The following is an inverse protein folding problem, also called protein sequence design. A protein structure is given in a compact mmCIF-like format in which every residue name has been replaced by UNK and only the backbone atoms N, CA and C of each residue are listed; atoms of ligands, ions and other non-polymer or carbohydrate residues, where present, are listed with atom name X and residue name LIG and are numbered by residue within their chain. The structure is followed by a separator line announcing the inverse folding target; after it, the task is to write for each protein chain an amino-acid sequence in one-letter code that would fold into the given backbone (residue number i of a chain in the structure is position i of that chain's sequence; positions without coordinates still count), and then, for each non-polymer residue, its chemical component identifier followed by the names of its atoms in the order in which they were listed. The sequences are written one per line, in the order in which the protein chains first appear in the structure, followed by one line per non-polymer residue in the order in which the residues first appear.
data_IF_186145405628
#
_entry.id   IF_186145405628
#
_cell.length_a   1.000
_cell.length_b   1.000
_cell.length_c   1.000
_cell.angle_alpha   90.00
_cell.angle_beta   90.00
_cell.angle_gamma   90.00
#
_symmetry.space_group_name_H-M   'P 1'
#
loop_
_entity.id
_entity.type
_entity.pdbx_description
1 polymer ?
#
# COMPACT_ATOMS: atom_id res chain seq x y z
N UNK A 1 -46.30 46.23 36.71
CA UNK A 1 -45.50 45.85 34.99
C UNK A 1 -44.03 46.06 36.19
N UNK A 2 -43.42 44.84 36.51
CA UNK A 2 -41.80 44.85 36.95
C UNK A 2 -40.72 44.90 35.71
N UNK A 3 -40.29 46.23 36.13
CA UNK A 3 -39.30 46.01 34.81
C UNK A 3 -37.74 45.24 35.78
N UNK A 4 -37.25 44.41 35.29
CA UNK A 4 -36.16 43.95 35.05
C UNK A 4 -34.48 44.92 34.80
N UNK A 5 -34.06 45.71 35.01
CA UNK A 5 -32.63 46.49 34.55
C UNK A 5 -31.98 45.28 34.59
N UNK A 6 -31.47 44.72 33.73
CA UNK A 6 -29.83 43.61 34.00
C UNK A 6 -28.79 45.00 33.55
N UNK A 7 -27.97 44.50 34.93
CA UNK A 7 -26.43 45.15 34.94
C UNK A 7 -25.47 44.46 33.96
N UNK A 8 -25.00 44.57 33.34
CA UNK A 8 -23.92 44.17 32.54
C UNK A 8 -22.82 43.80 33.28
N UNK A 9 -21.99 42.90 34.34
CA UNK A 9 -20.44 42.13 34.83
C UNK A 9 -19.83 42.58 33.46
N UNK A 10 -19.23 43.73 33.34
CA UNK A 10 -17.45 43.38 33.21
C UNK A 10 -16.87 43.15 34.04
N UNK A 11 -16.46 41.98 33.97
CA UNK A 11 -14.79 41.38 33.99
C UNK A 11 -13.72 42.09 33.58
N UNK A 12 -12.78 42.91 34.33
CA UNK A 12 -11.51 43.14 33.53
C UNK A 12 -10.79 41.84 33.62
N UNK A 13 -10.36 41.19 32.34
CA UNK A 13 -9.56 40.17 31.84
C UNK A 13 -8.33 41.02 32.36
N UNK A 14 -7.26 40.82 33.49
CA UNK A 14 -5.97 40.78 33.57
C UNK A 14 -5.27 40.18 33.30
N UNK A 15 -4.24 40.24 32.49
CA UNK A 15 -2.94 39.15 31.93
C UNK A 15 -1.64 40.02 32.20
N UNK A 16 -1.34 40.01 32.96
CA UNK A 16 0.20 40.08 33.78
C UNK A 16 0.70 38.87 33.86
N UNK A 17 1.28 38.86 32.60
CA UNK A 17 2.20 37.54 32.12
C UNK A 17 3.53 37.98 32.38
N UNK A 18 3.76 37.96 33.45
CA UNK A 18 5.27 37.94 34.14
C UNK A 18 6.17 37.67 33.00
N UNK A 19 6.93 38.26 32.45
CA UNK A 19 8.43 37.75 31.91
C UNK A 19 9.03 37.53 33.13
N UNK A 20 9.23 36.32 33.66
CA UNK A 20 10.43 35.79 34.42
C UNK A 20 12.07 35.97 33.23
N UNK A 21 12.89 37.67 33.47
CA UNK A 21 14.43 37.19 33.00
C UNK A 21 14.96 36.39 33.40
N UNK A 22 15.44 35.18 33.22
CA UNK A 22 16.37 34.33 33.11
C UNK A 22 17.77 34.89 33.16
N UNK A 23 18.96 34.30 33.55
CA UNK A 23 20.15 34.78 33.84
C UNK A 23 20.68 34.53 32.44
N UNK A 24 21.43 35.96 31.88
CA UNK A 24 22.19 35.78 30.21
C UNK A 24 23.27 34.74 30.75
N UNK A 25 23.12 33.79 29.96
CA UNK A 25 24.63 33.18 29.65
C UNK A 25 25.06 33.54 28.67
N UNK A 26 26.63 34.10 29.12
CA UNK A 26 27.47 34.95 27.87
C UNK A 26 28.30 34.13 27.10
N UNK A 27 28.11 34.27 25.72
CA UNK A 27 28.61 33.92 24.86
C UNK A 27 30.39 33.88 24.90
N UNK A 28 31.11 32.37 25.15
CA UNK A 28 32.07 32.36 25.10
C UNK A 28 32.19 31.18 23.78
N UNK A 29 33.23 31.84 23.01
CA UNK A 29 33.55 30.64 21.40
C UNK A 29 34.06 29.81 21.74
N UNK A 30 33.58 28.43 21.31
CA UNK A 30 34.22 27.07 21.50
C UNK A 30 34.24 26.53 19.83
N UNK A 31 34.87 26.42 19.10
CA UNK A 31 35.46 25.81 18.22
C UNK A 31 35.36 24.31 18.23
N UNK A 32 33.83 23.70 18.05
CA UNK A 32 34.29 22.45 17.63
C UNK A 32 34.31 21.42 16.91
N UNK A 33 35.09 20.49 16.73
CA UNK A 33 35.59 19.85 15.18
C UNK A 33 34.29 19.02 14.74
N UNK A 34 34.48 19.13 13.20
CA UNK A 34 33.58 17.85 12.50
C UNK A 34 33.45 16.49 13.05
N UNK A 35 32.22 16.08 13.93
CA UNK A 35 32.26 14.74 13.50
C UNK A 35 31.35 14.05 12.95
N UNK A 36 31.79 13.22 12.09
CA UNK A 36 30.95 12.38 10.74
C UNK A 36 29.60 11.96 11.39
N UNK A 37 28.48 12.08 10.53
CA UNK A 37 27.42 11.29 10.68
C UNK A 37 27.29 10.02 10.06
N UNK A 38 27.83 9.02 10.62
CA UNK A 38 27.57 7.70 10.07
C UNK A 38 26.30 6.98 10.49
N UNK A 39 25.58 6.32 9.70
CA UNK A 39 25.01 5.20 9.27
C UNK A 39 23.38 5.66 9.70
N UNK A 40 22.83 5.72 8.44
CA UNK A 40 21.89 5.02 7.80
C UNK A 40 21.38 3.80 7.86
N UNK A 41 20.54 3.46 8.45
CA UNK A 41 19.78 2.03 8.73
C UNK A 41 19.55 1.75 7.52
N UNK A 42 19.73 0.53 6.65
CA UNK A 42 18.69 -0.06 5.46
C UNK A 42 17.71 -0.49 5.68
N UNK A 43 16.42 -1.00 5.56
CA UNK A 43 15.65 -1.90 5.24
C UNK A 43 15.54 -2.59 4.57
N UNK A 44 16.41 -3.60 4.68
CA UNK A 44 16.24 -4.53 4.22
C UNK A 44 16.97 -5.78 4.86
N UNK A 45 16.56 -6.12 6.16
CA UNK A 45 17.15 -7.65 6.68
C UNK A 45 15.02 -8.36 7.07
N UNK A 46 15.68 -9.38 5.74
CA UNK A 46 14.64 -10.58 6.01
C UNK A 46 14.64 -11.66 6.94
N UNK A 47 13.61 -10.98 8.20
CA UNK A 47 13.61 -12.08 8.90
C UNK A 47 13.36 -13.59 8.42
N UNK A 48 13.70 -14.64 8.68
CA UNK A 48 13.88 -15.92 8.01
C UNK A 48 12.43 -17.11 8.51
N UNK A 49 11.90 -16.48 9.80
CA UNK A 49 11.10 -17.46 10.54
C UNK A 49 9.74 -16.97 10.03
N UNK A 50 9.65 -16.17 9.17
CA UNK A 50 7.92 -16.50 8.73
C UNK A 50 7.50 -17.69 7.72
N UNK A 51 8.25 -18.56 6.94
CA UNK A 51 7.49 -19.12 6.01
C UNK A 51 7.42 -20.33 6.80
N UNK A 52 7.94 -20.64 8.27
CA UNK A 52 7.44 -22.03 8.28
C UNK A 52 6.43 -22.39 8.99
N UNK A 53 5.53 -21.25 9.10
CA UNK A 53 4.41 -21.44 9.81
C UNK A 53 2.90 -22.22 8.86
N UNK A 54 3.41 -22.35 7.69
CA UNK A 54 2.18 -22.51 6.32
C UNK A 54 2.26 -23.54 5.28
N UNK A 55 3.35 -24.48 6.00
CA UNK A 55 3.75 -25.81 5.31
C UNK A 55 3.44 -26.99 6.60
N UNK A 56 2.37 -26.86 7.34
CA UNK A 56 2.04 -27.88 8.18
C UNK A 56 0.55 -28.34 7.96
N UNK A 57 -0.61 -27.89 7.21
CA UNK A 57 -1.53 -27.94 7.31
C UNK A 57 -2.51 -28.69 6.17
N UNK A 58 -1.86 -28.36 5.04
CA UNK A 58 -2.09 -29.20 3.91
C UNK A 58 -1.90 -30.91 3.14
N UNK A 59 -1.74 -31.53 4.16
CA UNK A 59 -1.35 -33.49 3.47
C UNK A 59 -2.49 -33.90 4.32
N UNK A 60 -4.13 -33.85 3.82
CA UNK A 60 -4.67 -35.38 4.29
C UNK A 60 -5.96 -34.73 3.75
N UNK A 61 -6.37 -35.25 2.23
CA UNK A 61 -7.61 -36.15 1.91
C UNK A 61 -7.69 -36.78 0.88
N UNK A 62 -7.19 -37.58 0.23
CA UNK A 62 -7.65 -38.65 -1.05
C UNK A 62 -9.05 -38.91 -0.46
N UNK A 63 -9.89 -38.86 -1.23
CA UNK A 63 -10.69 -40.13 -0.87
C UNK A 63 -11.58 -40.29 -2.68
N UNK A 64 -11.78 -41.47 -3.22
CA UNK A 64 -11.99 -41.40 -4.51
C UNK A 64 -13.46 -41.97 -4.85
N UNK A 65 -13.43 -41.40 -6.20
CA UNK A 65 -14.66 -42.67 -6.97
C UNK A 65 -15.85 -42.28 -7.60
N UNK A 66 -16.13 -41.50 -7.96
CA UNK A 66 -17.23 -40.91 -9.10
C UNK A 66 -16.65 -41.12 -10.39
N UNK A 67 -16.99 -41.88 -11.01
CA UNK A 67 -16.85 -42.24 -12.71
C UNK A 67 -17.94 -41.35 -13.07
N UNK A 68 -17.23 -40.06 -13.54
CA UNK A 68 -17.82 -39.50 -15.29
C UNK A 68 -17.45 -40.07 -16.19
N UNK A 69 -17.67 -40.91 -17.35
CA UNK A 69 -17.90 -41.41 -18.56
C UNK A 69 -17.76 -40.06 -19.63
N UNK A 70 -16.40 -40.00 -20.14
CA UNK A 70 -16.11 -38.73 -21.34
C UNK A 70 -17.03 -39.23 -22.15
N UNK A 71 -17.58 -37.71 -22.75
CA UNK A 71 -18.29 -37.29 -23.68
C UNK A 71 -17.89 -38.30 -25.33
N UNK A 72 -18.91 -39.00 -25.73
CA UNK A 72 -18.03 -39.87 -26.92
C UNK A 72 -17.82 -38.95 -28.19
N UNK A 73 -16.60 -38.66 -29.20
CA UNK A 73 -16.22 -38.16 -30.09
C UNK A 73 -17.24 -37.92 -31.27
N UNK A 74 -17.45 -36.87 -31.80
CA UNK A 74 -18.41 -36.61 -33.32
C UNK A 74 -17.74 -37.08 -33.95
N UNK A 75 -19.24 -38.00 -34.45
CA UNK A 75 -19.13 -38.73 -35.82
C UNK A 75 -18.35 -37.90 -37.19
N UNK A 76 -17.99 -38.92 -38.34
CA UNK A 76 -17.38 -38.34 -39.16
C UNK A 76 -18.05 -37.24 -39.77
N UNK A 77 -17.53 -35.82 -40.47
CA UNK A 77 -17.79 -35.13 -41.17
C UNK A 77 -16.77 -34.83 -42.35
N UNK A 78 -16.93 -34.94 -44.14
CA UNK A 78 -16.08 -35.75 -44.96
C UNK A 78 -14.90 -34.34 -44.85
N UNK A 79 -14.03 -34.56 -45.03
CA UNK A 79 -12.36 -33.16 -44.89
C UNK A 79 -13.14 -32.95 -46.21
N UNK A 80 -13.07 -31.14 -46.06
CA UNK A 80 -12.79 -30.32 -47.04
C UNK A 80 -11.09 -30.40 -46.47
N UNK A 81 -10.15 -30.92 -47.64
CA UNK A 81 -8.91 -29.96 -47.54
C UNK A 81 -8.59 -28.89 -47.58
N UNK A 82 -8.41 -27.71 -46.52
CA UNK A 82 -7.64 -26.88 -47.00
C UNK A 82 -6.45 -26.91 -45.37
N UNK A 83 -5.23 -26.66 -46.44
CA UNK A 83 -4.07 -26.65 -46.06
C UNK A 83 -3.94 -25.80 -45.02
N UNK A 84 -3.95 -26.10 -43.57
CA UNK A 84 -3.16 -25.69 -42.71
C UNK A 84 -2.04 -25.70 -42.27
N UNK A 85 -1.63 -24.33 -42.59
CA UNK A 85 0.15 -24.57 -42.33
C UNK A 85 0.25 -24.23 -40.77
N UNK A 86 0.43 -25.35 -40.03
CA UNK A 86 0.82 -25.54 -38.95
C UNK A 86 2.23 -25.15 -38.66
N UNK A 87 2.37 -24.02 -38.58
CA UNK A 87 3.65 -23.38 -38.04
C UNK A 87 4.87 -24.06 -36.89
N UNK A 88 3.85 -24.41 -36.11
CA UNK A 88 4.72 -25.31 -34.68
C UNK A 88 4.45 -26.74 -34.72
N UNK A 89 5.01 -27.08 -36.04
CA UNK A 89 5.71 -28.48 -35.84
C UNK A 89 7.01 -28.72 -35.07
N UNK A 90 7.01 -29.52 -33.79
CA UNK A 90 7.69 -30.44 -32.83
C UNK A 90 8.69 -31.00 -34.25
N UNK A 91 9.96 -30.67 -34.39
CA UNK A 91 10.92 -31.57 -34.77
C UNK A 91 12.11 -31.65 -33.78
N UNK A 92 11.76 -32.82 -33.18
CA UNK A 92 12.94 -33.08 -32.29
C UNK A 92 14.47 -33.59 -33.04
N UNK A 93 14.88 -33.04 -34.18
CA UNK A 93 16.04 -33.31 -34.46
C UNK A 93 16.92 -32.33 -34.92
N UNK A 94 16.30 -30.98 -34.68
CA UNK A 94 16.63 -30.14 -34.43
C UNK A 94 17.27 -29.38 -33.16
N UNK A 95 18.95 -29.20 -33.19
CA UNK A 95 19.38 -28.71 -31.89
C UNK A 95 18.22 -27.29 -31.57
N UNK A 96 17.70 -27.56 -30.54
CA UNK A 96 16.64 -26.34 -29.77
C UNK A 96 17.49 -25.09 -29.30
N UNK A 97 18.40 -24.16 -30.46
CA UNK A 97 18.94 -23.25 -30.01
C UNK A 97 18.07 -22.05 -30.27
N UNK A 98 17.40 -21.69 -28.52
CA UNK A 98 16.91 -20.53 -28.18
C UNK A 98 17.82 -19.46 -28.11
N UNK A 99 17.75 -18.64 -29.20
CA UNK A 99 18.49 -17.34 -29.26
C UNK A 99 18.06 -16.13 -28.37
N UNK A 100 18.51 -16.02 -27.33
CA UNK A 100 17.38 -15.43 -26.86
C UNK A 100 17.52 -13.75 -26.94
N UNK A 101 18.77 -13.56 -28.22
CA UNK A 101 18.77 -12.29 -28.44
C UNK A 101 17.95 -11.56 -29.58
N UNK A 102 17.14 -13.18 -30.27
CA UNK A 102 16.44 -12.66 -31.47
C UNK A 102 15.20 -12.55 -30.53
N UNK A 103 14.81 -13.31 -29.70
CA UNK A 103 13.33 -13.47 -28.60
C UNK A 103 13.35 -11.58 -27.92
N UNK A 104 14.47 -11.51 -27.22
CA UNK A 104 14.27 -9.84 -27.10
C UNK A 104 14.01 -9.37 -28.15
N UNK A 105 14.87 -8.85 -29.02
CA UNK A 105 14.98 -8.58 -30.43
C UNK A 105 13.76 -8.29 -31.15
N UNK A 106 12.88 -9.54 -31.24
CA UNK A 106 11.57 -9.29 -31.67
C UNK A 106 10.42 -8.59 -29.91
N UNK A 107 10.38 -9.11 -29.59
CA UNK A 107 9.53 -8.41 -28.38
C UNK A 107 10.03 -7.10 -28.64
N UNK A 108 11.18 -6.52 -28.26
CA UNK A 108 11.41 -5.48 -28.23
C UNK A 108 10.84 -4.21 -29.17
N UNK A 109 11.12 -5.23 -30.96
CA UNK A 109 10.24 -4.25 -31.46
C UNK A 109 8.29 -4.57 -31.59
N UNK A 110 8.38 -5.69 -31.75
CA UNK A 110 7.03 -5.04 -31.43
C UNK A 110 6.22 -4.83 -30.03
N UNK A 111 7.17 -4.53 -28.93
CA UNK A 111 6.31 -3.16 -28.11
C UNK A 111 6.67 -1.82 -28.29
N UNK A 112 8.14 -1.70 -28.82
CA UNK A 112 8.59 -0.41 -29.79
C UNK A 112 7.19 0.27 -30.92
N UNK A 113 6.53 -0.97 -31.33
CA UNK A 113 5.70 -0.67 -32.34
C UNK A 113 4.61 -0.40 -31.87
N UNK A 114 4.09 -0.72 -30.88
CA UNK A 114 2.72 -0.44 -30.14
C UNK A 114 2.89 1.28 -29.96
N UNK A 115 3.96 1.11 -28.82
CA UNK A 115 4.43 2.33 -27.98
C UNK A 115 4.95 3.69 -29.30
N UNK A 116 5.12 3.19 -30.66
CA UNK A 116 4.89 4.37 -31.65
C UNK A 116 3.92 4.13 -32.41
N UNK A 117 2.70 3.78 -32.18
CA UNK A 117 1.55 4.06 -32.40
C UNK A 117 1.05 5.39 -32.50
N UNK A 118 0.36 5.84 -33.26
CA UNK A 118 -0.30 7.46 -33.33
C UNK A 118 -1.25 7.31 -31.34
N UNK A 119 -0.95 8.21 -31.04
CA UNK A 119 -1.95 8.45 -29.55
C UNK A 119 -3.85 8.13 -30.00
N UNK A 120 -4.03 8.23 -31.28
CA UNK A 120 -5.32 8.64 -31.15
C UNK A 120 -5.49 7.10 -31.08
N UNK A 121 -4.63 6.50 -31.47
CA UNK A 121 -5.25 4.62 -32.08
C UNK A 121 -5.05 4.33 -30.76
N UNK A 122 -4.79 4.85 -29.48
CA UNK A 122 -4.03 4.09 -28.52
C UNK A 122 -5.88 3.89 -27.57
N UNK A 123 -6.01 2.47 -26.36
CA UNK A 123 -7.31 2.59 -26.03
C UNK A 123 -7.30 4.30 -25.11
N UNK A 124 -8.11 4.66 -25.17
CA UNK A 124 -8.57 6.22 -24.01
C UNK A 124 -8.23 5.47 -22.23
N UNK A 125 -7.34 5.35 -21.81
CA UNK A 125 -7.26 5.10 -20.08
C UNK A 125 -8.00 6.69 -19.26
N UNK A 126 -9.11 5.65 -18.66
CA UNK A 126 -9.50 6.64 -17.32
C UNK A 126 -9.04 7.24 -16.89
N UNK A 127 -8.03 8.35 -16.78
CA UNK A 127 -7.14 8.61 -15.77
C UNK A 127 -7.47 9.55 -14.48
N UNK A 128 -9.22 8.56 -13.98
CA UNK A 128 -9.51 9.60 -12.73
C UNK A 128 -9.23 9.78 -11.70
N UNK A 129 -9.36 10.53 -10.67
CA UNK A 129 -8.68 10.02 -9.22
C UNK A 129 -9.61 9.00 -8.48
N UNK A 130 -10.52 8.28 -9.52
CA UNK A 130 -11.40 7.11 -8.72
C UNK A 130 -10.40 5.81 -9.54
N UNK A 131 -9.35 5.94 -10.64
CA UNK A 131 -8.83 5.03 -10.54
C UNK A 131 -7.93 4.19 -10.02
N UNK A 132 -7.25 5.01 -9.04
CA UNK A 132 -6.25 4.30 -8.27
C UNK A 132 -6.68 3.89 -6.73
N UNK A 133 -8.43 3.60 -6.61
CA UNK A 133 -9.72 3.15 -5.96
C UNK A 133 -10.38 2.35 -6.37
N UNK A 134 -9.88 1.69 -7.44
CA UNK A 134 -10.48 0.38 -7.72
C UNK A 134 -10.03 -0.54 -7.60
N UNK A 135 -10.56 -1.59 -7.56
CA UNK A 135 -10.01 -3.13 -7.57
C UNK A 135 -10.49 -4.08 -8.24
N UNK A 136 -9.81 -4.68 -8.89
CA UNK A 136 -10.57 -5.83 -9.93
C UNK A 136 -11.03 -7.20 -9.05
N UNK A 137 -12.18 -7.70 -10.29
CA UNK A 137 -12.19 -9.08 -9.22
C UNK A 137 -11.12 -9.87 -10.38
N UNK A 138 -10.17 -10.92 -10.16
CA UNK A 138 -9.00 -11.65 -10.98
C UNK A 138 -8.66 -12.65 -9.86
N UNK A 139 -8.62 -14.07 -10.43
CA UNK A 139 -8.19 -15.14 -9.29
C UNK A 139 -7.05 -14.70 -8.44
N UNK A 140 -5.69 -14.33 -8.92
CA UNK A 140 -4.92 -13.39 -8.37
C UNK A 140 -5.27 -12.41 -7.31
N UNK A 141 -4.90 -13.14 -5.83
CA UNK A 141 -4.75 -11.76 -5.19
C UNK A 141 -3.63 -10.97 -5.12
N UNK A 142 -3.63 -9.29 -5.29
CA UNK A 142 -2.46 -8.37 -5.22
C UNK A 142 -3.11 -7.05 -4.67
N UNK A 143 -2.67 -6.01 -4.55
CA UNK A 143 -2.75 -5.14 -3.86
C UNK A 143 -4.08 -4.21 -4.63
N UNK A 144 -4.16 -4.83 -6.10
CA UNK A 144 -5.68 -4.50 -6.73
C UNK A 144 -6.95 -5.06 -7.14
N UNK A 145 -6.20 -6.28 -6.97
CA UNK A 145 -7.04 -7.75 -7.17
C UNK A 145 -7.28 -8.54 -5.99
N UNK A 146 -8.79 -9.00 -6.22
CA UNK A 146 -8.70 -10.28 -5.66
C UNK A 146 -10.19 -11.33 -6.32
N UNK A 147 -9.63 -12.29 -5.70
CA UNK A 147 -10.78 -13.71 -6.64
C UNK A 147 -11.75 -13.79 -6.72
N UNK A 148 -12.30 -12.90 -5.33
CA UNK A 148 -13.66 -13.48 -5.23
C UNK A 148 -14.04 -11.68 -4.60
N UNK A 149 -15.37 -11.20 -5.45
CA UNK A 149 -16.08 -9.80 -5.21
C UNK A 149 -16.20 -9.53 -3.62
N UNK A 150 -15.98 -10.51 -2.41
CA UNK A 150 -15.94 -10.24 -0.72
C UNK A 150 -14.51 -9.58 -1.00
N UNK A 151 -13.66 -10.92 -1.37
CA UNK A 151 -12.30 -10.07 -0.75
C UNK A 151 -11.72 -9.13 -1.49
N UNK A 152 -12.48 -8.58 -2.85
CA UNK A 152 -12.24 -7.47 -3.77
C UNK A 152 -12.50 -6.10 -2.85
N UNK A 153 -13.87 -6.45 -2.22
CA UNK A 153 -14.60 -5.03 -1.46
C UNK A 153 -13.57 -4.91 -0.04
N UNK A 154 -12.94 -6.19 0.70
CA UNK A 154 -12.34 -6.23 2.25
C UNK A 154 -10.85 -5.22 1.31
N UNK A 155 -10.24 -5.33 0.67
CA UNK A 155 -9.25 -4.43 -0.39
C UNK A 155 -8.95 -3.14 -0.49
N UNK A 156 -10.66 -3.21 -0.93
CA UNK A 156 -11.22 -1.83 -1.51
C UNK A 156 -11.30 -1.15 -0.33
N UNK A 157 -11.91 -1.45 0.83
CA UNK A 157 -11.41 -1.01 2.50
C UNK A 157 -10.37 -0.80 2.86
N UNK A 158 -9.27 -1.60 2.74
CA UNK A 158 -8.02 -1.59 3.48
C UNK A 158 -7.84 0.11 2.71
N UNK A 159 -7.75 -0.36 1.16
CA UNK A 159 -7.20 1.27 0.28
C UNK A 159 -7.47 2.60 1.23
N UNK A 160 -9.16 2.61 0.80
CA UNK A 160 -9.67 3.57 1.47
C UNK A 160 -9.04 4.18 2.93
N UNK A 161 -8.71 3.13 4.23
CA UNK A 161 -8.38 3.45 5.00
C UNK A 161 -7.24 3.77 5.07
N UNK A 162 -6.02 3.46 4.34
CA UNK A 162 -5.12 3.61 4.16
C UNK A 162 -4.53 5.32 3.78
N UNK A 163 -5.32 5.33 2.54
CA UNK A 163 -5.77 6.67 2.22
C UNK A 163 -6.04 7.83 3.00
N UNK A 164 -7.08 7.87 4.18
CA UNK A 164 -7.43 8.04 5.45
C UNK A 164 -8.89 9.53 4.64
N UNK A 165 -10.12 8.52 2.96
CA UNK A 165 -10.48 9.08 2.67
C UNK A 165 -11.75 9.46 3.44
N UNK A 166 -12.06 8.45 4.56
CA UNK A 166 -12.99 9.27 5.85
C UNK A 166 -12.54 10.29 6.61
N UNK A 167 -11.40 10.55 6.60
CA UNK A 167 -10.81 11.70 7.54
C UNK A 167 -10.97 13.03 6.54
N UNK A 168 -10.42 12.42 5.15
CA UNK A 168 -10.50 14.18 4.75
C UNK A 168 -12.08 14.39 4.52
N UNK A 169 -13.02 13.66 4.21
CA UNK A 169 -14.14 14.30 4.00
C UNK A 169 -14.53 14.18 4.93
N UNK A 170 -15.03 14.34 6.34
CA UNK A 170 -15.35 14.55 7.47
C UNK A 170 -14.14 16.36 8.00
N UNK A 171 -12.99 16.44 7.47
CA UNK A 171 -11.88 17.34 7.68
C UNK A 171 -12.57 19.04 6.54
N UNK A 172 -12.83 18.13 5.51
CA UNK A 172 -13.41 19.36 4.68
C UNK A 172 -14.94 19.80 4.66
N UNK A 173 -15.60 19.11 5.52
CA UNK A 173 -17.11 19.46 5.70
C UNK A 173 -17.65 20.60 6.42
N UNK A 174 -16.51 20.79 7.20
CA UNK A 174 -16.65 22.90 7.52
C UNK A 174 -14.93 23.63 7.36
N UNK A 175 -15.02 24.79 7.51
CA UNK A 175 -13.88 25.48 7.49
C UNK A 175 -13.38 24.98 8.76
N UNK A 176 -11.65 24.67 8.83
CA UNK A 176 -10.97 24.72 9.88
C UNK A 176 -10.46 25.79 9.96
N UNK A 177 -10.47 26.89 10.98
CA UNK A 177 -9.38 27.81 10.67
C UNK A 177 -7.85 27.51 10.73
N UNK A 178 -6.71 28.20 10.25
CA UNK A 178 -5.37 27.83 9.87
C UNK A 178 -4.76 27.50 11.60
N UNK A 179 -5.56 28.71 12.50
CA UNK A 179 -4.80 28.42 13.81
C UNK A 179 -5.10 26.75 14.29
N UNK A 180 -6.34 26.75 14.34
CA UNK A 180 -6.60 25.88 14.96
C UNK A 180 -6.58 24.24 14.54
N UNK A 181 -6.23 24.29 13.28
CA UNK A 181 -5.27 22.82 12.12
C UNK A 181 -4.03 23.17 12.88
N UNK A 182 -3.79 23.85 13.21
CA UNK A 182 -2.07 23.70 13.70
C UNK A 182 -2.22 22.99 14.76
N UNK A 183 -3.04 23.63 15.92
CA UNK A 183 -3.14 23.29 16.79
C UNK A 183 -3.46 21.32 17.06
N UNK A 184 -4.46 21.50 16.21
CA UNK A 184 -5.07 19.93 15.98
C UNK A 184 -3.53 19.08 15.34
N UNK A 185 -2.83 19.59 14.48
CA UNK A 185 -2.08 18.66 14.29
C UNK A 185 -0.84 18.34 15.43
N UNK A 186 -0.73 19.50 15.67
CA UNK A 186 0.58 19.30 16.37
C UNK A 186 0.22 18.32 17.53
N UNK A 187 -1.26 18.40 18.17
CA UNK A 187 -1.51 17.30 19.20
C UNK A 187 -1.67 16.12 19.16
N UNK A 188 -2.09 16.09 17.71
CA UNK A 188 -2.06 14.47 17.09
C UNK A 188 -0.99 13.85 16.44
N UNK A 189 0.24 15.00 15.86
CA UNK A 189 1.45 14.29 16.13
C UNK A 189 2.41 13.95 17.14
N UNK A 190 1.82 14.18 18.17
CA UNK A 190 2.80 14.09 19.40
C UNK A 190 1.99 13.38 20.11
N UNK A 191 0.38 12.54 20.27
CA UNK A 191 -0.24 11.58 20.68
C UNK A 191 0.65 10.33 19.89
N UNK A 192 0.70 10.42 18.55
CA UNK A 192 1.06 9.66 17.42
C UNK A 192 3.06 9.03 17.74
N UNK A 193 3.24 9.86 17.95
CA UNK A 193 5.12 9.99 18.45
C UNK A 193 5.09 9.35 20.05
N UNK A 194 3.77 9.77 21.17
CA UNK A 194 3.85 9.12 22.57
C UNK A 194 3.35 7.39 22.69
N UNK A 195 2.64 7.33 21.59
CA UNK A 195 2.32 6.50 21.64
C UNK A 195 3.00 5.09 20.65
N UNK A 196 3.84 5.41 20.25
CA UNK A 196 4.90 4.93 19.53
C UNK A 196 5.90 4.24 20.50
N UNK A 197 6.78 5.74 21.16
CA UNK A 197 7.26 5.41 21.98
C UNK A 197 6.87 4.38 23.53
N UNK A 198 6.25 4.93 23.88
CA UNK A 198 5.15 4.28 24.54
C UNK A 198 5.14 2.17 24.68
N UNK A 199 4.28 2.01 23.41
CA UNK A 199 4.72 0.66 23.02
C UNK A 199 6.07 0.18 22.62
N UNK A 200 7.10 0.88 22.36
CA UNK A 200 8.35 0.45 21.92
C UNK A 200 9.22 0.28 23.36
N UNK A 201 8.39 0.72 24.60
CA UNK A 201 9.36 0.74 25.88
C UNK A 201 8.61 -0.31 26.61
N UNK A 202 7.23 -1.20 26.13
CA UNK A 202 6.41 -1.91 26.65
C UNK A 202 7.34 -2.99 25.85
N UNK A 203 7.46 -3.20 24.46
CA UNK A 203 7.73 -4.33 24.23
C UNK A 203 9.88 -4.45 24.94
N UNK A 204 9.96 -3.33 25.01
CA UNK A 204 11.35 -3.56 25.64
C UNK A 204 11.20 -4.52 27.08
N UNK A 205 10.41 -3.81 27.88
CA UNK A 205 10.10 -4.10 29.25
C UNK A 205 9.70 -5.75 29.04
N UNK A 206 9.19 -6.08 28.10
CA UNK A 206 8.72 -7.65 27.84
C UNK A 206 9.88 -8.39 27.60
N UNK A 207 10.78 -7.75 26.36
CA UNK A 207 11.82 -8.60 26.48
C UNK A 207 12.83 -8.40 27.46
N UNK A 208 13.03 -8.11 28.38
CA UNK A 208 13.73 -7.65 29.45
C UNK A 208 13.28 -8.73 30.37
N UNK A 209 11.57 -8.86 30.39
CA UNK A 209 11.18 -10.16 31.44
C UNK A 209 11.17 -11.51 31.07
N UNK A 210 11.43 -11.24 29.30
CA UNK A 210 11.68 -12.62 29.03
C UNK A 210 12.97 -13.04 29.11
N UNK A 211 14.25 -12.20 29.35
CA UNK A 211 15.39 -12.75 29.97
C UNK A 211 15.66 -12.64 31.02
N UNK A 212 15.03 -12.79 32.03
CA UNK A 212 15.02 -12.58 33.59
C UNK A 212 14.98 -11.69 34.31
N UNK A 213 15.55 -10.60 33.14
CA UNK A 213 15.60 -9.05 33.92
C UNK A 213 14.11 -8.31 35.18
#
# INVERSE_FOLDING_TARGET
MLSRIATPCKRPFTTSLAFRQGPKISTAEETSPAVNPLARSDPLVNDPDAEARNEALSEARSNPLIGSVPPAPPRDAPETTAPRTNEHVYDATKPFSLDIASIIANKATAFGAEQASDPVQRPNIRAKPVSGRTVFVKDQITKNSGPTPMVALKILNRIVREDQVKNKFFSQKFHERKGLKRKRLASQRWRSRFKHGFKATVSRVIELKKQGW
#
